data_IF_313668511936
#
_entry.id   IF_313668511936
#
_cell.length_a   1.000
_cell.length_b   1.000
_cell.length_c   1.000
_cell.angle_alpha   90.00
_cell.angle_beta   90.00
_cell.angle_gamma   90.00
#
_symmetry.space_group_name_H-M   'P 1'
#
loop_
_entity.id
_entity.type
_entity.pdbx_description
1 polymer ?
#
# COMPACT_ATOMS: atom_id res chain seq x y z
N UNK A 1 31.66 17.04 -0.04
CA UNK A 1 31.73 18.61 0.67
C UNK A 1 30.43 19.19 -0.98
N UNK A 2 31.17 19.02 -1.86
CA UNK A 2 31.04 19.52 -3.20
C UNK A 2 30.00 19.15 -3.91
N UNK A 3 29.48 17.57 -3.74
CA UNK A 3 28.96 16.54 -4.12
C UNK A 3 27.26 16.79 -3.35
N UNK A 4 27.21 16.84 -2.36
CA UNK A 4 26.04 17.24 -1.05
C UNK A 4 25.21 17.89 -1.24
N UNK A 5 26.48 19.11 -1.53
CA UNK A 5 25.56 20.66 -1.92
C UNK A 5 24.53 20.41 -3.18
N UNK A 6 25.28 19.67 -4.21
CA UNK A 6 24.70 19.90 -6.05
C UNK A 6 23.85 19.03 -5.96
N UNK A 7 23.52 17.64 -5.07
CA UNK A 7 22.72 16.97 -4.79
C UNK A 7 21.44 17.18 -4.40
N UNK A 8 21.38 18.23 -3.09
CA UNK A 8 20.68 18.89 -2.75
C UNK A 8 20.44 20.35 -3.69
N UNK A 9 20.61 20.85 -4.54
CA UNK A 9 20.22 22.26 -5.00
C UNK A 9 19.81 21.60 -6.08
N UNK A 10 19.70 20.22 -7.05
CA UNK A 10 19.45 19.29 -7.61
C UNK A 10 17.68 18.58 -7.35
N UNK A 11 17.67 18.84 -5.91
CA UNK A 11 16.75 18.00 -5.42
C UNK A 11 15.47 19.20 -5.31
N UNK A 12 15.81 19.95 -4.51
CA UNK A 12 15.41 21.49 -4.48
C UNK A 12 14.81 22.39 -5.79
N UNK A 13 15.08 21.94 -7.06
CA UNK A 13 15.24 22.46 -8.36
C UNK A 13 14.08 21.52 -9.11
N UNK A 14 14.18 19.92 -8.97
CA UNK A 14 13.07 19.20 -8.65
C UNK A 14 11.89 19.27 -7.89
N UNK A 15 11.83 19.74 -6.61
CA UNK A 15 10.72 20.50 -6.05
C UNK A 15 9.99 21.17 -6.90
N UNK A 16 10.87 22.67 -7.63
CA UNK A 16 9.81 23.51 -8.03
C UNK A 16 9.40 23.61 -9.40
N UNK A 17 9.86 22.41 -9.93
CA UNK A 17 9.25 22.15 -11.35
C UNK A 17 7.92 21.57 -11.56
N UNK A 18 6.88 22.17 -12.09
CA UNK A 18 5.38 21.84 -12.14
C UNK A 18 4.85 20.80 -12.45
N UNK A 19 5.77 19.70 -13.60
CA UNK A 19 5.90 18.39 -13.83
C UNK A 19 5.65 17.70 -12.73
N UNK A 20 6.25 18.06 -11.98
CA UNK A 20 7.06 16.73 -11.03
C UNK A 20 5.80 16.83 -9.58
N UNK A 21 5.58 18.31 -9.77
CA UNK A 21 4.46 18.68 -8.42
C UNK A 21 2.61 17.86 -9.13
N UNK A 22 2.57 17.75 -10.17
CA UNK A 22 1.30 17.05 -10.32
C UNK A 22 1.28 15.70 -10.40
N UNK A 23 2.37 14.96 -9.92
CA UNK A 23 2.71 13.53 -10.13
C UNK A 23 2.38 12.76 -8.42
N UNK A 24 2.45 13.72 -7.58
CA UNK A 24 2.05 13.37 -6.15
C UNK A 24 3.15 12.24 -5.67
N UNK A 25 3.96 11.94 -6.29
CA UNK A 25 5.34 10.99 -5.60
C UNK A 25 6.48 11.79 -5.22
N UNK A 26 6.84 11.61 -4.34
CA UNK A 26 8.28 11.30 -3.81
C UNK A 26 9.33 10.31 -4.48
N UNK A 27 9.32 11.36 -5.66
CA UNK A 27 10.39 10.21 -6.66
C UNK A 27 11.97 10.62 -6.09
N UNK A 28 12.36 9.75 -5.31
CA UNK A 28 13.78 9.06 -4.90
C UNK A 28 14.36 9.52 -6.66
N UNK A 29 14.66 10.43 -7.44
CA UNK A 29 14.78 10.11 -8.68
C UNK A 29 16.63 10.11 -8.25
N UNK A 30 17.43 8.84 -9.24
CA UNK A 30 18.45 8.75 -8.78
C UNK A 30 19.16 10.08 -9.41
N UNK A 31 20.18 11.00 -8.22
CA UNK A 31 20.55 11.87 -8.95
C UNK A 31 21.00 12.42 -10.14
N UNK A 32 21.77 11.04 -10.43
CA UNK A 32 21.90 11.15 -12.16
C UNK A 32 20.59 11.39 -13.20
N UNK A 33 19.62 10.88 -12.72
CA UNK A 33 18.61 10.88 -13.83
C UNK A 33 17.96 12.62 -13.31
N UNK A 34 18.54 13.13 -12.21
CA UNK A 34 18.25 14.78 -12.33
C UNK A 34 19.03 15.92 -12.94
N UNK A 35 20.07 14.82 -12.69
CA UNK A 35 21.15 16.19 -13.57
C UNK A 35 21.33 15.70 -14.89
N UNK A 36 20.33 14.66 -15.59
CA UNK A 36 20.60 14.46 -17.14
C UNK A 36 19.08 15.57 -17.35
N UNK A 37 18.21 15.54 -16.89
CA UNK A 37 17.24 16.35 -16.95
C UNK A 37 17.03 18.15 -16.68
N UNK A 38 17.90 18.56 -16.10
CA UNK A 38 17.92 19.50 -15.28
C UNK A 38 18.14 20.79 -16.68
N UNK A 39 19.02 20.60 -17.70
CA UNK A 39 18.84 21.07 -19.00
C UNK A 39 17.67 21.62 -19.49
N UNK A 40 17.01 20.44 -19.17
CA UNK A 40 15.48 20.99 -19.83
C UNK A 40 14.32 21.33 -19.11
N UNK A 41 14.78 21.68 -17.75
CA UNK A 41 13.54 22.06 -16.88
C UNK A 41 14.38 23.76 -16.96
N UNK A 42 15.03 23.99 -17.48
CA UNK A 42 15.70 25.29 -17.75
C UNK A 42 14.60 26.31 -18.22
N UNK A 43 14.03 25.84 -19.10
CA UNK A 43 13.25 26.08 -20.35
C UNK A 43 11.77 26.24 -19.62
N UNK A 44 11.34 25.19 -18.64
CA UNK A 44 10.03 25.47 -18.03
C UNK A 44 10.06 26.07 -16.65
N UNK A 45 10.90 26.82 -16.33
CA UNK A 45 11.21 27.71 -15.16
C UNK A 45 11.03 29.00 -15.23
N UNK A 46 9.40 29.70 -14.57
CA UNK A 46 8.93 30.82 -15.17
C UNK A 46 9.92 32.29 -14.89
N UNK A 47 10.08 33.51 -15.41
CA UNK A 47 11.39 34.59 -15.18
C UNK A 47 10.77 35.01 -13.50
N UNK A 48 10.19 34.67 -13.04
CA UNK A 48 10.08 35.21 -11.58
C UNK A 48 10.62 33.63 -10.40
N UNK A 49 10.60 32.53 -11.02
CA UNK A 49 11.20 31.95 -10.08
C UNK A 49 12.73 31.75 -10.10
N UNK A 50 12.97 32.11 -11.36
CA UNK A 50 14.52 31.85 -11.86
C UNK A 50 15.09 33.13 -11.07
N UNK A 51 14.60 34.36 -10.69
CA UNK A 51 15.29 35.01 -9.83
C UNK A 51 15.37 34.45 -8.25
N UNK A 52 14.81 33.49 -7.95
CA UNK A 52 14.28 32.70 -6.60
C UNK A 52 15.35 31.68 -6.10
N UNK A 53 16.15 31.53 -7.35
CA UNK A 53 17.76 30.52 -7.56
C UNK A 53 18.51 31.05 -6.66
N UNK A 54 19.40 30.06 -6.27
CA UNK A 54 20.24 29.29 -4.98
C UNK A 54 21.46 30.03 -6.23
N UNK A 55 22.62 30.71 -5.89
CA UNK A 55 23.92 30.57 -6.33
C UNK A 55 24.61 29.17 -7.17
N UNK A 56 24.45 28.36 -6.20
CA UNK A 56 24.37 26.72 -6.66
C UNK A 56 23.36 26.04 -7.42
N UNK A 57 22.05 26.19 -7.48
CA UNK A 57 21.57 25.97 -8.36
C UNK A 57 21.46 26.96 -10.06
N UNK A 58 21.75 28.19 -10.18
CA UNK A 58 22.23 28.86 -11.14
C UNK A 58 23.51 28.43 -11.63
N UNK A 59 24.45 27.66 -10.79
CA UNK A 59 26.06 27.18 -11.19
C UNK A 59 25.02 25.51 -11.77
N UNK A 60 24.61 25.05 -11.44
CA UNK A 60 24.39 23.72 -11.98
C UNK A 60 23.14 23.91 -13.50
N UNK A 61 22.50 25.16 -13.85
CA UNK A 61 21.64 24.85 -14.58
C UNK A 61 22.84 25.78 -16.18
N UNK A 62 23.86 26.34 -15.64
CA UNK A 62 24.89 26.67 -16.72
C UNK A 62 25.44 25.80 -17.24
N UNK A 63 25.76 24.39 -16.60
CA UNK A 63 26.98 23.45 -16.86
C UNK A 63 26.61 22.90 -17.50
N UNK A 64 27.14 22.47 -18.64
CA UNK A 64 27.06 21.41 -19.59
C UNK A 64 26.88 20.14 -19.75
N UNK A 65 26.29 19.57 -20.68
CA UNK A 65 25.90 18.20 -20.62
C UNK A 65 27.01 16.90 -20.31
N UNK A 66 28.25 17.79 -20.77
CA UNK A 66 29.50 16.69 -20.72
C UNK A 66 29.57 17.07 -18.74
N UNK A 67 29.70 17.94 -18.30
CA UNK A 67 29.88 18.72 -16.72
C UNK A 67 28.92 17.45 -16.07
N UNK A 68 27.34 17.78 -16.61
CA UNK A 68 26.41 17.27 -15.51
C UNK A 68 26.80 15.40 -15.80
N UNK A 69 27.13 15.47 -16.84
CA UNK A 69 27.30 13.63 -16.45
C UNK A 69 28.67 13.24 -15.49
N UNK A 70 29.60 13.83 -15.83
CA UNK A 70 30.72 13.30 -15.03
C UNK A 70 30.24 13.87 -13.62
N UNK A 71 29.54 15.00 -13.56
CA UNK A 71 28.83 14.99 -11.88
C UNK A 71 27.66 14.22 -12.00
N UNK A 72 27.19 13.39 -12.15
CA UNK A 72 26.19 12.44 -11.66
C UNK A 72 26.84 10.92 -12.02
N UNK A 73 27.97 10.99 -12.34
CA UNK A 73 28.87 9.88 -12.31
C UNK A 73 29.95 10.15 -10.44
N UNK A 74 30.04 11.12 -10.76
CA UNK A 74 30.51 11.10 -9.48
C UNK A 74 29.86 11.49 -7.90
N UNK A 75 27.69 11.17 -8.76
CA UNK A 75 27.17 11.24 -7.56
C UNK A 75 26.63 9.94 -7.47
N UNK A 76 26.90 9.07 -8.48
CA UNK A 76 26.61 7.64 -7.98
C UNK A 76 27.23 6.96 -7.03
N UNK A 77 28.17 8.04 -6.66
CA UNK A 77 29.12 7.04 -5.44
C UNK A 77 28.39 7.88 -3.67
N UNK A 78 27.38 8.81 -4.36
CA UNK A 78 26.85 9.32 -2.68
C UNK A 78 25.87 8.52 -2.54
N UNK A 79 25.87 7.26 -1.65
CA UNK A 79 24.82 6.81 -0.91
C UNK A 79 23.61 7.86 -0.35
N UNK A 80 22.97 8.74 -0.25
CA UNK A 80 22.09 8.94 -0.07
C UNK A 80 21.15 8.12 0.93
N UNK A 81 21.45 8.72 2.43
CA UNK A 81 21.20 7.63 3.53
C UNK A 81 19.42 7.83 3.46
N UNK A 82 19.06 7.22 2.93
CA UNK A 82 17.54 7.31 2.79
C UNK A 82 16.84 7.26 4.27
N UNK A 83 16.06 8.32 4.55
CA UNK A 83 15.26 8.61 5.69
C UNK A 83 14.91 7.29 6.68
N UNK A 84 15.14 6.94 7.76
CA UNK A 84 14.42 5.83 8.43
C UNK A 84 12.99 5.58 8.14
N UNK A 85 12.52 4.71 7.95
CA UNK A 85 10.66 4.38 8.15
C UNK A 85 10.01 4.72 9.44
N UNK A 86 9.12 5.86 8.94
CA UNK A 86 8.64 6.78 10.14
C UNK A 86 7.96 5.35 10.92
N UNK A 87 8.15 5.92 12.21
CA UNK A 87 7.32 5.06 13.66
C UNK A 87 6.41 4.75 13.48
N UNK A 88 5.01 3.74 13.38
CA UNK A 88 4.01 3.59 13.43
C UNK A 88 3.31 4.37 14.63
N UNK A 89 2.22 4.50 14.46
CA UNK A 89 1.51 5.76 15.08
C UNK A 89 0.10 5.17 15.07
N UNK A 90 -0.47 4.11 15.73
CA UNK A 90 -2.03 3.10 15.79
C UNK A 90 -2.44 3.96 17.01
N UNK A 91 -3.92 3.78 17.45
CA UNK A 91 -4.76 3.54 18.58
C UNK A 91 -4.17 2.94 19.21
N UNK A 92 -3.90 3.62 20.82
CA UNK A 92 -3.32 2.35 21.78
C UNK A 92 -3.94 2.68 22.82
N UNK A 93 -4.45 2.22 23.75
CA UNK A 93 -4.69 1.81 25.15
C UNK A 93 -4.73 2.86 25.99
N UNK A 94 -5.05 3.53 27.04
CA UNK A 94 -5.15 4.60 27.57
C UNK A 94 -3.62 4.25 28.52
N UNK A 95 -2.88 5.45 28.97
CA UNK A 95 -1.65 4.89 29.80
C UNK A 95 -2.20 4.66 31.58
N UNK A 96 -1.86 3.11 31.23
CA UNK A 96 -2.08 2.43 32.52
C UNK A 96 -3.06 1.37 31.96
N UNK A 97 -3.78 1.79 30.99
CA UNK A 97 -5.02 0.37 30.67
C UNK A 97 -4.23 -0.74 29.37
N UNK A 98 -4.81 -1.97 30.04
CA UNK A 98 -4.56 -2.88 29.05
C UNK A 98 -5.51 -3.45 28.17
N UNK A 99 -4.95 -4.15 27.00
CA UNK A 99 -6.09 -4.15 26.11
C UNK A 99 -7.44 -5.06 26.52
N UNK A 100 -8.60 -4.47 26.24
CA UNK A 100 -9.80 -5.72 27.02
C UNK A 100 -10.70 -6.75 25.60
N UNK A 101 -10.91 -7.40 26.04
CA UNK A 101 -11.46 -9.15 25.35
C UNK A 101 -10.14 -9.06 24.40
N UNK A 102 -9.20 -9.69 24.93
CA UNK A 102 -8.18 -10.52 23.93
C UNK A 102 -8.38 -11.67 24.05
N UNK A 103 -8.75 -11.96 22.67
CA UNK A 103 -9.17 -13.46 21.87
C UNK A 103 -8.12 -14.11 21.40
N UNK A 104 -7.50 -13.56 20.76
CA UNK A 104 -6.10 -14.14 20.32
C UNK A 104 -4.80 -13.32 20.70
N UNK A 105 -3.56 -14.07 20.78
CA UNK A 105 -2.30 -13.62 20.75
C UNK A 105 -1.68 -14.60 20.10
N UNK A 106 -0.68 -13.83 19.09
CA UNK A 106 0.29 -15.00 18.14
C UNK A 106 1.53 -13.87 17.92
N UNK A 107 2.45 -14.67 18.50
CA UNK A 107 3.99 -14.39 18.49
C UNK A 107 4.70 -14.40 16.98
N UNK A 108 5.49 -13.72 16.72
CA UNK A 108 6.07 -13.73 15.31
C UNK A 108 7.97 -13.77 15.74
N UNK A 109 8.25 -14.72 15.90
CA UNK A 109 9.91 -14.65 17.00
C UNK A 109 10.45 -13.83 15.97
N UNK A 110 10.68 -14.55 14.76
CA UNK A 110 11.28 -14.20 13.93
C UNK A 110 11.34 -12.61 13.24
N UNK A 111 10.52 -12.24 13.64
CA UNK A 111 9.94 -10.60 12.83
C UNK A 111 10.24 -9.89 14.61
N UNK A 112 10.17 -10.15 16.34
CA UNK A 112 10.42 -9.47 16.80
C UNK A 112 8.73 -9.24 17.19
N UNK A 113 7.77 -9.48 16.67
CA UNK A 113 6.29 -8.64 16.42
C UNK A 113 4.96 -9.36 17.56
N UNK A 114 4.20 -8.93 17.85
CA UNK A 114 3.13 -10.22 18.69
C UNK A 114 2.52 -9.25 17.95
N UNK A 115 1.34 -9.98 17.31
CA UNK A 115 0.15 -9.67 16.92
C UNK A 115 -1.50 -10.05 18.11
N UNK A 116 -2.39 -8.97 18.16
CA UNK A 116 -3.00 -9.45 19.31
C UNK A 116 -4.64 -9.02 18.74
N UNK A 117 -5.66 -9.85 18.60
CA UNK A 117 -7.04 -9.79 18.67
C UNK A 117 -7.86 -9.48 19.68
N UNK A 118 -8.29 -8.23 20.14
CA UNK A 118 -8.84 -7.88 21.21
C UNK A 118 -10.45 -7.09 20.78
N UNK A 119 -10.80 -6.52 21.98
CA UNK A 119 -11.85 -5.32 21.43
C UNK A 119 -11.03 -4.14 20.61
N UNK A 120 -11.79 -3.74 19.68
CA UNK A 120 -11.29 -2.57 19.32
C UNK A 120 -11.32 -0.80 20.06
N UNK A 121 -10.23 -0.31 19.04
CA UNK A 121 -10.33 1.04 20.23
C UNK A 121 -10.94 2.09 19.36
N UNK A 122 -10.84 1.86 17.59
CA UNK A 122 -12.49 2.76 16.84
C UNK A 122 -13.54 2.95 17.65
N UNK A 123 -13.88 4.35 17.22
CA UNK A 123 -15.00 5.15 17.65
C UNK A 123 -14.99 4.96 19.27
N UNK A 124 -13.89 5.39 20.28
CA UNK A 124 -14.05 6.15 21.47
C UNK A 124 -13.59 5.14 22.49
N UNK A 125 -13.15 3.38 22.11
CA UNK A 125 -13.16 2.67 23.37
C UNK A 125 -14.58 2.13 23.75
N UNK A 126 -15.72 2.41 23.16
CA UNK A 126 -16.62 2.01 23.86
C UNK A 126 -17.42 0.37 23.41
N UNK A 127 -16.21 -0.49 22.36
CA UNK A 127 -16.52 -1.72 22.05
C UNK A 127 -17.55 -2.14 21.13
N UNK A 128 -18.21 -0.80 20.33
CA UNK A 128 -19.03 -0.54 19.40
C UNK A 128 -18.55 -1.26 17.92
N UNK A 129 -17.23 -1.01 18.01
CA UNK A 129 -16.60 -1.03 16.84
C UNK A 129 -16.45 -2.81 16.78
N UNK A 130 -16.60 -3.55 17.51
CA UNK A 130 -15.99 -5.28 17.92
C UNK A 130 -14.60 -5.36 18.28
N UNK A 131 -14.48 -6.27 17.38
CA UNK A 131 -13.07 -6.62 17.47
C UNK A 131 -12.02 -5.60 16.43
N UNK A 132 -10.45 -5.39 17.17
CA UNK A 132 -9.47 -4.79 16.38
C UNK A 132 -8.38 -6.14 16.23
N UNK A 133 -7.42 -5.86 15.25
CA UNK A 133 -5.80 -6.38 15.25
C UNK A 133 -5.14 -4.91 15.95
N UNK A 134 -4.00 -5.60 16.61
CA UNK A 134 -3.33 -4.94 17.09
C UNK A 134 -1.68 -5.30 16.97
N UNK A 135 -0.91 -4.68 17.28
CA UNK A 135 0.73 -5.32 17.12
C UNK A 135 1.42 -4.15 18.45
N UNK A 136 2.61 -5.29 18.81
CA UNK A 136 3.24 -4.74 19.62
C UNK A 136 5.03 -5.97 19.52
N UNK A 137 5.84 -4.86 19.63
CA UNK A 137 7.20 -5.59 20.05
C UNK A 137 7.04 -6.51 20.92
N UNK A 138 7.66 -7.63 20.84
CA UNK A 138 8.05 -8.52 21.68
C UNK A 138 9.32 -8.41 22.74
N UNK A 139 9.07 -9.41 23.84
CA UNK A 139 9.74 -9.21 25.20
C UNK A 139 11.51 -8.71 24.84
N UNK A 140 12.11 -7.38 24.55
CA UNK A 140 13.60 -7.43 24.48
C UNK A 140 13.91 -6.89 23.10
N UNK A 141 12.73 -6.60 21.95
CA UNK A 141 12.59 -6.10 20.67
C UNK A 141 13.32 -4.56 20.85
N UNK A 142 13.87 -3.39 20.78
CA UNK A 142 13.79 -2.25 20.34
C UNK A 142 12.99 -1.99 18.93
N UNK A 143 13.02 -2.32 18.08
CA UNK A 143 12.33 -1.77 17.06
C UNK A 143 12.20 -2.94 16.29
N UNK A 144 11.91 -2.51 14.95
CA UNK A 144 11.07 -3.63 13.79
C UNK A 144 10.86 -2.44 13.05
N UNK A 145 11.48 -2.71 11.90
CA UNK A 145 11.09 -1.88 10.38
C UNK A 145 10.94 -2.42 9.52
N UNK A 146 10.13 -3.03 9.21
CA UNK A 146 9.37 -3.48 7.71
C UNK A 146 9.03 -2.78 6.14
N UNK A 147 9.39 -3.08 5.50
CA UNK A 147 8.88 -2.80 3.99
C UNK A 147 7.58 -2.62 3.69
N UNK A 148 7.22 -1.49 3.05
CA UNK A 148 5.87 -1.92 2.02
C UNK A 148 6.12 -3.01 1.21
N UNK A 149 4.81 -3.87 1.46
CA UNK A 149 4.36 -4.82 0.93
C UNK A 149 4.66 -6.13 1.21
N UNK A 150 5.24 -6.28 2.33
CA UNK A 150 5.49 -7.56 3.45
C UNK A 150 3.74 -7.87 4.10
N UNK A 151 3.66 -9.05 3.88
CA UNK A 151 2.49 -10.07 3.94
C UNK A 151 2.63 -9.88 5.83
N UNK A 152 1.58 -9.64 6.32
CA UNK A 152 1.42 -9.49 7.79
C UNK A 152 0.67 -10.51 8.20
N UNK A 153 -0.32 -11.03 7.91
CA UNK A 153 -1.27 -12.15 7.96
C UNK A 153 -2.68 -11.93 6.75
N UNK A 154 -3.25 -13.37 7.14
CA UNK A 154 -3.52 -13.89 5.77
C UNK A 154 -5.16 -13.17 6.24
N UNK A 155 -5.99 -13.15 5.63
CA UNK A 155 -7.73 -11.79 6.03
C UNK A 155 -8.29 -13.02 6.46
N UNK A 156 -8.88 -13.81 5.91
CA UNK A 156 -9.87 -15.26 6.76
C UNK A 156 -10.00 -16.18 6.03
N UNK A 157 -10.44 -17.24 6.59
CA UNK A 157 -11.08 -18.45 6.48
C UNK A 157 -12.28 -18.47 5.24
N UNK A 158 -12.09 -18.87 3.98
CA UNK A 158 -13.36 -18.46 3.21
C UNK A 158 -12.83 -18.82 1.75
N UNK A 159 -13.44 -18.62 0.78
CA UNK A 159 -13.93 -19.27 -0.60
C UNK A 159 -14.24 -18.03 -1.74
N UNK A 160 -13.40 -18.21 -2.73
CA UNK A 160 -14.01 -17.42 -3.92
C UNK A 160 -15.22 -18.41 -4.62
N UNK A 161 -15.94 -17.04 -4.24
CA UNK A 161 -17.51 -17.14 -5.55
C UNK A 161 -17.54 -16.75 -5.96
N UNK A 162 -18.85 -17.02 -7.19
CA UNK A 162 -19.13 -15.73 -8.16
C UNK A 162 -20.33 -14.43 -7.76
N UNK A 163 -20.58 -15.04 -6.73
CA UNK A 163 -21.24 -13.76 -5.59
C UNK A 163 -21.01 -13.34 -4.36
N UNK A 164 -21.29 -12.25 -4.30
CA UNK A 164 -20.53 -11.82 -2.95
C UNK A 164 -21.58 -12.30 -1.59
N UNK A 165 -20.91 -12.26 -0.69
CA UNK A 165 -22.17 -12.34 0.61
C UNK A 165 -23.39 -11.45 0.80
N UNK A 166 -24.66 -11.53 0.65
CA UNK A 166 -25.69 -11.35 1.12
C UNK A 166 -25.53 -10.10 2.15
N UNK A 167 -24.64 -10.32 3.20
CA UNK A 167 -24.71 -9.59 4.37
C UNK A 167 -23.72 -8.49 3.94
N UNK A 168 -22.95 -8.50 2.91
CA UNK A 168 -21.69 -7.68 2.30
C UNK A 168 -20.67 -7.47 3.08
N UNK A 169 -20.70 -7.83 4.66
CA UNK A 169 -19.68 -6.72 5.25
C UNK A 169 -18.07 -7.15 5.35
N UNK A 170 -18.07 -8.33 5.13
CA UNK A 170 -16.54 -8.70 4.86
C UNK A 170 -15.91 -8.97 3.71
N UNK A 171 -16.97 -9.18 2.25
CA UNK A 171 -16.49 -9.95 1.43
C UNK A 171 -15.33 -9.11 0.49
N UNK A 172 -14.60 -9.32 0.03
CA UNK A 172 -13.10 -9.00 -0.94
C UNK A 172 -13.39 -9.18 -2.13
N UNK A 173 -12.92 -8.22 -3.27
CA UNK A 173 -13.55 -7.95 -4.18
C UNK A 173 -12.19 -8.88 -5.13
N UNK A 174 -12.56 -9.25 -6.20
CA UNK A 174 -11.46 -9.72 -7.00
C UNK A 174 -11.10 -8.96 -8.83
N UNK A 175 -11.16 -7.97 -8.30
CA UNK A 175 -10.79 -7.01 -9.60
C UNK A 175 -9.13 -6.21 -9.54
N UNK A 176 -8.75 -6.84 -10.91
CA UNK A 176 -7.48 -5.91 -11.57
C UNK A 176 -7.54 -4.93 -12.00
N UNK A 177 -7.19 -3.70 -11.97
CA UNK A 177 -7.83 -2.48 -12.67
C UNK A 177 -6.63 -1.76 -13.16
N UNK A 178 -5.23 -2.09 -13.42
CA UNK A 178 -4.02 -1.57 -13.97
C UNK A 178 -3.19 -2.63 -14.24
N UNK A 179 -2.10 -2.33 -15.34
CA UNK A 179 -1.16 -3.06 -15.15
C UNK A 179 -0.10 -2.73 -14.09
N UNK A 180 -0.19 -2.04 -12.95
CA UNK A 180 0.55 -1.88 -11.85
C UNK A 180 -0.39 -2.44 -10.73
N UNK A 181 -1.70 -2.67 -10.79
CA UNK A 181 -1.97 -3.55 -9.73
C UNK A 181 -1.36 -4.60 -9.24
N UNK A 182 -1.03 -4.60 -7.57
CA UNK A 182 -0.17 -5.69 -7.38
C UNK A 182 -0.98 -6.75 -6.54
N UNK A 183 -1.00 -8.19 -6.53
CA UNK A 183 -1.01 -9.24 -5.62
C UNK A 183 -0.20 -9.60 -5.61
N UNK A 184 -0.23 -10.56 -4.17
CA UNK A 184 0.66 -11.69 -3.64
C UNK A 184 0.56 -13.09 -4.44
N UNK A 185 2.23 -13.30 -4.72
CA UNK A 185 1.91 -14.64 -5.65
C UNK A 185 3.60 -15.42 -5.16
N UNK A 186 3.38 -16.81 -4.91
CA UNK A 186 5.10 -17.20 -4.43
C UNK A 186 5.87 -16.25 -3.52
N UNK A 187 4.89 -15.96 -2.16
CA UNK A 187 5.55 -14.91 -0.93
C UNK A 187 5.84 -13.78 -1.43
N UNK A 188 6.14 -13.08 -2.50
CA UNK A 188 6.35 -11.73 -2.67
C UNK A 188 5.03 -11.18 -3.64
N UNK A 189 5.49 -9.67 -3.58
CA UNK A 189 3.94 -8.91 -4.34
C UNK A 189 5.00 -9.06 -5.30
N UNK A 190 3.84 -8.99 -6.78
CA UNK A 190 3.79 -8.52 -7.88
C UNK A 190 2.93 -7.27 -8.18
N UNK A 191 3.48 -7.11 -9.51
CA UNK A 191 2.65 -6.32 -10.35
C UNK A 191 2.26 -7.32 -11.36
N UNK A 192 0.67 -6.93 -12.13
CA UNK A 192 0.75 -7.26 -13.42
C UNK A 192 1.39 -7.05 -14.56
N UNK A 193 1.89 -6.50 -14.65
CA UNK A 193 2.83 -5.97 -15.55
C UNK A 193 4.64 -6.73 -15.44
N UNK A 194 4.94 -7.06 -14.30
CA UNK A 194 5.79 -7.96 -13.89
C UNK A 194 5.33 -9.15 -14.28
N UNK A 195 4.46 -9.59 -13.75
CA UNK A 195 4.02 -10.89 -13.78
C UNK A 195 3.96 -11.76 -15.47
N UNK A 196 2.92 -10.42 -16.37
CA UNK A 196 3.31 -11.11 -17.24
C UNK A 196 3.58 -10.89 -18.48
N UNK A 197 5.23 -10.14 -18.04
CA UNK A 197 6.13 -9.90 -18.74
C UNK A 197 6.83 -10.77 -19.96
N UNK A 198 7.21 -10.25 -21.19
CA UNK A 198 7.47 -11.34 -22.21
C UNK A 198 8.36 -12.25 -21.56
N UNK A 199 8.16 -13.37 -21.78
CA UNK A 199 9.12 -14.49 -21.73
C UNK A 199 8.73 -14.95 -19.94
N UNK A 200 7.72 -14.18 -19.39
CA UNK A 200 7.66 -15.10 -17.51
C UNK A 200 7.04 -16.34 -18.20
N UNK A 201 6.76 -17.11 -17.19
CA UNK A 201 5.66 -18.34 -17.07
C UNK A 201 4.59 -18.01 -16.92
N UNK A 202 3.76 -16.82 -16.38
CA UNK A 202 2.10 -16.53 -16.53
C UNK A 202 2.06 -16.05 -17.64
N UNK A 203 0.78 -16.36 -18.56
CA UNK A 203 0.38 -15.87 -19.72
C UNK A 203 -1.09 -15.32 -19.38
N UNK A 204 -1.90 -15.70 -18.17
CA UNK A 204 -3.34 -15.31 -17.75
C UNK A 204 -3.25 -15.20 -16.57
N UNK A 205 -4.18 -14.51 -16.17
CA UNK A 205 -5.16 -14.43 -15.01
C UNK A 205 -6.81 -14.49 -15.31
N UNK A 206 -7.36 -15.62 -14.10
CA UNK A 206 -8.06 -15.74 -14.33
C UNK A 206 -8.90 -14.41 -14.30
N UNK A 207 -10.16 -14.75 -14.90
CA UNK A 207 -11.39 -13.55 -15.20
C UNK A 207 -11.14 -12.18 -15.42
N UNK A 208 -9.38 -11.96 -16.11
CA UNK A 208 -9.56 -11.10 -16.79
C UNK A 208 -8.69 -11.03 -18.48
N UNK A 209 -9.30 -10.16 -18.83
CA UNK A 209 -8.31 -9.53 -20.33
C UNK A 209 -7.14 -9.04 -20.54
N UNK A 210 -6.24 -9.64 -21.09
CA UNK A 210 -4.94 -8.77 -20.81
C UNK A 210 -4.56 -8.20 -22.23
N UNK A 211 -4.43 -6.30 -22.21
CA UNK A 211 -4.49 -5.96 -23.38
C UNK A 211 -2.58 -6.03 -23.95
N UNK A 212 -1.95 -6.42 -24.77
CA UNK A 212 -0.37 -5.95 -24.84
C UNK A 212 -0.07 -5.09 -26.01
N UNK A 213 1.31 -3.75 -25.65
CA UNK A 213 1.44 -3.28 -26.72
C UNK A 213 2.11 -3.97 -28.11
N UNK A 214 1.15 -3.92 -29.18
CA UNK A 214 1.96 -4.69 -30.42
C UNK A 214 3.13 -4.77 -30.92
N UNK A 215 4.14 -3.74 -30.32
CA UNK A 215 5.41 -3.60 -30.39
C UNK A 215 5.83 -3.78 -29.84
N UNK A 216 6.18 -3.66 -28.60
CA UNK A 216 6.71 -3.74 -27.36
C UNK A 216 6.17 -5.35 -26.52
N UNK A 217 5.30 -5.80 -27.00
CA UNK A 217 4.53 -6.64 -25.96
C UNK A 217 3.88 -6.57 -24.69
N UNK A 218 4.99 -5.15 -24.15
CA UNK A 218 4.51 -5.13 -22.87
C UNK A 218 2.90 -5.39 -22.21
N UNK A 219 2.24 -5.37 -21.03
CA UNK A 219 1.30 -4.94 -20.60
C UNK A 219 0.75 -3.51 -20.77
N UNK A 220 -0.40 -3.11 -21.72
CA UNK A 220 -1.04 -1.75 -21.37
C UNK A 220 -2.11 -1.75 -20.60
N UNK A 221 -2.62 -2.80 -20.99
CA UNK A 221 -4.02 -3.08 -19.80
C UNK A 221 -4.43 -3.96 -19.35
N UNK A 222 -5.07 -4.24 -18.11
CA UNK A 222 -6.11 -5.10 -17.54
C UNK A 222 -7.30 -4.97 -17.18
N UNK A 223 -8.04 -5.82 -18.15
CA UNK A 223 -9.97 -5.69 -17.91
C UNK A 223 -10.18 -6.61 -17.15
N UNK A 224 -11.79 -6.56 -17.05
CA UNK A 224 -12.35 -7.73 -16.20
C UNK A 224 -12.94 -8.17 -17.02
N UNK A 225 -13.09 -9.65 -17.84
CA UNK A 225 -13.62 -10.10 -18.59
C UNK A 225 -15.37 -10.12 -17.84
N UNK A 226 -16.01 -9.43 -18.75
CA UNK A 226 -17.57 -9.67 -18.56
C UNK A 226 -18.10 -10.57 -18.88
N UNK A 227 -17.59 -11.66 -19.51
CA UNK A 227 -18.30 -13.25 -19.63
C UNK A 227 -17.70 -13.85 -18.54
N UNK A 228 -17.03 -13.76 -17.70
CA UNK A 228 -16.08 -14.41 -16.69
C UNK A 228 -17.26 -14.80 -15.99
N UNK A 229 -17.87 -16.03 -15.76
CA UNK A 229 -19.03 -16.66 -15.01
C UNK A 229 -18.10 -17.37 -13.74
N UNK A 230 -16.84 -16.89 -13.38
CA UNK A 230 -16.00 -17.88 -12.79
C UNK A 230 -15.96 -16.62 -10.73
N UNK A 231 -15.41 -17.68 -10.10
CA UNK A 231 -15.38 -16.62 -9.08
C UNK A 231 -14.55 -15.04 -9.02
N UNK A 232 -15.44 -14.17 -8.17
CA UNK A 232 -14.97 -12.70 -8.52
C UNK A 232 -14.88 -12.12 -6.68
N UNK A 233 -15.56 -12.97 -5.93
CA UNK A 233 -15.42 -12.11 -4.53
C UNK A 233 -15.19 -13.40 -3.70
N UNK A 234 -14.17 -12.72 -2.56
CA UNK A 234 -13.58 -13.53 -1.45
C UNK A 234 -14.96 -13.94 -0.14
N UNK A 235 -15.36 -14.58 -0.56
CA UNK A 235 -16.26 -14.86 0.97
C UNK A 235 -15.85 -15.40 2.28
N UNK A 236 -15.60 -14.41 3.08
CA UNK A 236 -15.11 -15.20 4.67
C UNK A 236 -16.64 -16.09 4.95
N UNK A 237 -16.15 -17.06 5.74
CA UNK A 237 -16.98 -18.12 6.75
C UNK A 237 -17.40 -17.33 7.99
N UNK A 238 -18.79 -17.65 8.17
CA UNK A 238 -19.17 -17.06 9.48
C UNK A 238 -18.64 -17.42 10.20
N UNK A 239 -18.03 -18.80 10.22
CA UNK A 239 -17.17 -19.92 11.41
C UNK A 239 -15.79 -19.38 10.71
N UNK A 240 -14.50 -18.84 11.42
CA UNK A 240 -13.68 -18.71 11.27
C UNK A 240 -12.65 -19.95 12.19
N UNK A 241 -12.99 -20.86 12.95
CA UNK A 241 -12.78 -21.81 13.55
C UNK A 241 -11.87 -21.39 14.82
N UNK A 242 -10.55 -21.83 15.06
CA UNK A 242 -9.36 -21.13 15.51
C UNK A 242 -8.59 -20.23 15.14
N UNK A 243 -8.01 -19.06 15.47
CA UNK A 243 -7.58 -17.73 15.14
C UNK A 243 -6.06 -18.44 15.04
N UNK A 244 -5.49 -17.68 13.92
CA UNK A 244 -4.22 -17.72 13.84
C UNK A 244 -3.58 -16.84 12.47
N UNK A 245 -2.42 -16.97 12.65
CA UNK A 245 -1.85 -15.79 11.77
C UNK A 245 -2.53 -15.49 10.11
N UNK A 246 -3.31 -17.22 9.67
CA UNK A 246 -4.05 -17.27 8.42
C UNK A 246 -4.93 -16.47 8.59
N UNK A 247 -5.22 -15.62 9.35
CA UNK A 247 -7.26 -15.65 9.15
C UNK A 247 -7.50 -14.70 10.38
N UNK A 248 -6.06 -13.48 11.02
CA UNK A 248 -6.95 -12.39 11.99
C UNK A 248 -6.83 -11.49 11.15
N UNK A 249 -6.41 -11.43 9.60
CA UNK A 249 -6.25 -10.03 8.75
C UNK A 249 -8.24 -9.60 8.97
N UNK A 250 -8.98 -10.03 8.72
CA UNK A 250 -10.33 -9.42 8.79
C UNK A 250 -11.03 -8.99 9.90
N UNK A 251 -9.79 -8.06 11.65
CA UNK A 251 -10.01 -7.98 12.25
C UNK A 251 -9.43 -6.42 12.31
N UNK A 252 -8.51 -6.26 11.23
CA UNK A 252 -8.60 -4.86 10.92
C UNK A 252 -9.38 -4.22 10.82
N UNK A 253 -9.67 -3.03 11.30
CA UNK A 253 -11.01 -1.89 10.83
C UNK A 253 -10.13 -0.64 9.98
N UNK A 254 -10.96 -0.23 9.29
CA UNK A 254 -10.60 1.30 8.73
C UNK A 254 -10.80 2.36 9.80
N UNK A 255 -9.44 2.44 10.17
CA UNK A 255 -9.25 3.75 11.10
C UNK A 255 -9.67 5.06 10.58
N UNK A 256 -9.14 4.88 9.18
CA UNK A 256 -9.57 6.59 8.68
C UNK A 256 -11.52 6.69 8.23
N UNK A 257 -12.15 6.01 8.71
CA UNK A 257 -13.45 6.00 8.66
C UNK A 257 -14.28 7.30 9.82
N UNK A 258 -14.71 8.18 9.68
CA UNK A 258 -15.23 9.39 10.63
C UNK A 258 -16.82 8.74 10.77
N UNK A 259 -16.38 8.91 12.35
CA UNK A 259 -17.33 8.11 12.95
C UNK A 259 -19.14 8.65 12.19
N UNK A 260 -20.09 7.84 12.00
CA UNK A 260 -21.16 7.90 11.44
C UNK A 260 -22.11 9.36 10.79
N UNK A 261 -20.59 10.40 10.56
CA UNK A 261 -21.32 11.83 10.79
C UNK A 261 -20.61 13.04 9.73
N UNK A 262 -19.76 12.18 9.02
CA UNK A 262 -19.09 13.63 8.14
C UNK A 262 -18.73 12.14 6.88
N UNK A 263 -19.22 13.37 5.23
CA UNK A 263 -19.32 12.67 4.24
C UNK A 263 -18.17 12.11 3.96
N UNK A 264 -18.33 10.64 3.96
CA UNK A 264 -17.01 9.94 3.38
C UNK A 264 -15.94 10.33 2.37
N UNK A 265 -16.42 11.22 1.66
CA UNK A 265 -15.64 11.10 0.18
C UNK A 265 -14.50 12.30 0.68
N UNK A 266 -14.90 13.30 1.11
CA UNK A 266 -13.47 14.29 1.00
C UNK A 266 -12.90 14.15 2.14
N UNK A 267 -11.58 13.85 2.00
CA UNK A 267 -10.70 13.94 3.27
C UNK A 267 -10.09 12.26 3.63
N UNK A 268 -11.14 10.95 2.58
CA UNK A 268 -10.54 9.77 3.36
C UNK A 268 -9.56 9.38 2.83
N UNK A 269 -8.68 9.85 1.43
CA UNK A 269 -7.37 9.17 1.07
C UNK A 269 -6.03 9.76 1.67
N UNK A 270 -6.39 10.86 2.84
CA UNK A 270 -5.62 11.44 3.28
C UNK A 270 -4.99 10.77 4.93
N UNK A 271 -6.84 10.40 4.88
CA UNK A 271 -7.22 9.91 6.36
C UNK A 271 -6.55 8.81 6.37
N UNK A 272 -6.98 7.59 5.32
CA UNK A 272 -6.41 6.32 5.10
C UNK A 272 -4.97 6.28 5.13
N UNK A 273 -4.52 7.08 4.07
CA UNK A 273 -2.66 7.04 3.78
C UNK A 273 -2.02 7.30 5.35
N UNK A 274 -2.77 8.06 6.34
CA UNK A 274 -2.31 8.52 7.98
C UNK A 274 -2.36 7.33 8.75
N UNK A 275 -3.43 6.59 8.69
CA UNK A 275 -4.53 6.08 9.53
C UNK A 275 -4.29 4.17 9.55
N UNK A 276 -4.13 3.97 7.68
CA UNK A 276 -4.55 2.87 7.61
C UNK A 276 -2.90 2.31 7.48
N UNK A 277 -2.36 0.91 7.50
CA UNK A 277 -0.94 0.58 7.53
C UNK A 277 -1.16 -0.75 6.81
N UNK A 278 -2.22 -1.28 6.61
CA UNK A 278 -2.81 -2.36 5.87
C UNK A 278 -3.47 -2.20 4.82
N UNK A 279 -3.12 -2.98 3.48
CA UNK A 279 -4.19 -3.31 2.54
C UNK A 279 -4.62 -4.64 1.84
N UNK A 280 -5.49 -5.13 1.64
CA UNK A 280 -5.70 -6.29 1.09
C UNK A 280 -5.07 -6.42 -0.38
N UNK A 281 -4.48 -7.54 -0.12
CA UNK A 281 -3.98 -8.04 -1.52
C UNK A 281 -4.29 -9.67 -2.04
N UNK A 282 -4.79 -9.52 -3.25
CA UNK A 282 -5.07 -10.81 -3.82
C UNK A 282 -3.98 -12.09 -3.62
N UNK A 283 -4.21 -12.47 -2.99
CA UNK A 283 -3.56 -13.84 -2.83
C UNK A 283 -3.64 -14.59 -4.56
N UNK A 284 -2.52 -15.15 -5.24
CA UNK A 284 -2.58 -15.94 -6.56
C UNK A 284 -2.19 -17.46 -6.09
N UNK A 285 -2.55 -18.61 -6.88
CA UNK A 285 -2.05 -20.30 -6.99
C UNK A 285 -1.56 -20.16 -8.55
N UNK A 286 -1.02 -20.71 -8.97
CA UNK A 286 -0.97 -21.48 -10.06
C UNK A 286 -2.20 -22.36 -10.35
N UNK A 287 -2.91 -22.15 -11.71
CA UNK A 287 -4.07 -22.76 -12.23
C UNK A 287 -3.36 -24.74 -11.90
N UNK A 288 -3.69 -25.25 -11.41
CA UNK A 288 -3.11 -26.68 -11.34
C UNK A 288 -3.25 -27.33 -12.80
N UNK A 289 -4.26 -26.93 -13.14
CA UNK A 289 -5.17 -27.78 -14.78
C UNK A 289 -4.56 -26.78 -16.14
N UNK A 290 -4.32 -25.55 -15.25
CA UNK A 290 -3.25 -24.69 -16.55
C UNK A 290 -2.21 -23.47 -15.84
N UNK A 291 -1.06 -24.03 -15.41
CA UNK A 291 0.05 -23.57 -14.71
C UNK A 291 0.05 -22.69 -14.96
N UNK A 292 0.56 -22.04 -16.52
CA UNK A 292 0.21 -20.65 -17.05
C UNK A 292 -0.74 -19.70 -16.61
N UNK A 293 -1.76 -20.19 -16.38
CA UNK A 293 -2.79 -18.68 -15.80
C UNK A 293 -2.78 -18.97 -14.16
N UNK A 294 -2.76 -17.90 -13.94
CA UNK A 294 -2.90 -17.79 -11.69
C UNK A 294 -4.20 -17.55 -11.86
N UNK A 295 -4.77 -17.70 -10.20
CA UNK A 295 -6.54 -18.11 -9.97
C UNK A 295 -5.79 -17.31 -8.63
N UNK A 296 -7.06 -15.92 -8.13
CA UNK A 296 -7.08 -16.41 -7.03
C UNK A 296 -7.94 -17.14 -6.12
N UNK A 297 -6.88 -17.05 -4.82
CA UNK A 297 -7.34 -18.05 -3.81
C UNK A 297 -8.24 -17.11 -2.31
N UNK A 298 -7.43 -16.28 -1.82
CA UNK A 298 -7.59 -15.08 -0.79
C UNK A 298 -7.23 -13.96 -0.80
N UNK A 299 -7.26 -13.18 0.31
CA UNK A 299 -6.87 -12.41 0.20
C UNK A 299 -5.69 -12.00 1.64
N UNK A 300 -4.65 -11.36 1.79
CA UNK A 300 -3.42 -11.23 2.34
C UNK A 300 -3.63 -9.88 2.96
N UNK A 301 -3.51 -9.57 4.03
CA UNK A 301 -3.54 -8.12 4.72
C UNK A 301 -1.75 -7.63 4.34
N UNK A 302 -1.38 -6.82 3.51
CA UNK A 302 -0.08 -6.53 3.41
C UNK A 302 0.29 -5.14 4.02
N UNK A 303 1.59 -4.52 4.18
CA UNK A 303 2.10 -3.18 4.43
C UNK A 303 1.83 -2.53 3.18
N UNK A 304 0.83 -1.15 3.46
CA UNK A 304 0.89 -0.15 2.51
C UNK A 304 2.28 1.30 2.29
N UNK A 305 2.84 1.12 2.90
CA UNK A 305 4.36 1.33 2.88
C UNK A 305 5.26 0.98 4.45
N UNK A 306 6.54 1.49 3.85
CA UNK A 306 7.64 1.06 4.76
C UNK A 306 7.55 1.96 6.40
N UNK A 307 7.66 1.01 7.37
CA UNK A 307 7.06 1.41 8.55
C UNK A 307 8.32 0.94 9.61
N UNK A 308 8.64 1.54 10.96
CA UNK A 308 8.89 1.53 11.97
C UNK A 308 8.26 0.89 13.27
N UNK A 309 8.03 -0.27 14.19
CA UNK A 309 7.51 -0.26 15.15
C UNK A 309 8.77 0.01 16.50
N UNK A 310 7.81 0.63 17.42
CA UNK A 310 8.70 1.18 18.46
C UNK A 310 7.94 0.79 19.91
N UNK A 311 6.87 0.44 19.38
CA UNK A 311 5.94 0.27 20.56
C UNK A 311 5.94 -1.07 21.43
N UNK A 312 6.22 -0.71 22.33
CA UNK A 312 5.96 -1.97 23.80
C UNK A 312 4.42 -2.30 24.06
N UNK A 313 3.43 -1.09 24.02
CA UNK A 313 2.16 -1.19 24.29
C UNK A 313 1.35 -1.34 22.66
N UNK A 314 0.38 -2.32 23.05
CA UNK A 314 -0.64 -2.44 21.72
C UNK A 314 -0.99 -1.43 21.23
N UNK A 315 -0.75 -1.39 19.66
CA UNK A 315 -1.44 -0.47 18.33
C UNK A 315 -2.46 -1.10 17.99
N UNK A 316 -3.56 -0.51 17.77
CA UNK A 316 -4.77 -0.75 16.09
C UNK A 316 -3.85 -0.74 14.90
N UNK A 317 -4.13 -1.84 14.03
CA UNK A 317 -3.80 -2.22 12.59
C UNK A 317 -4.68 -1.54 12.18
N UNK A 318 -4.88 -0.34 10.95
CA UNK A 318 -5.83 -0.26 10.36
C UNK A 318 -5.96 -0.73 9.31
N UNK A 319 -6.96 -0.88 8.30
CA UNK A 319 -6.65 -1.33 6.78
C UNK A 319 -7.87 -0.81 5.81
N UNK A 320 -6.85 -0.25 4.48
CA UNK A 320 -7.89 0.26 3.83
C UNK A 320 -8.44 -0.77 2.87
N UNK A 321 -9.72 -0.75 3.02
CA UNK A 321 -11.04 -1.32 2.41
C UNK A 321 -10.88 -0.88 1.25
N UNK A 322 -11.19 0.92 0.60
CA UNK A 322 -10.95 1.52 -0.66
C UNK A 322 -12.02 1.86 -0.46
N UNK A 323 -12.44 3.38 -1.43
CA UNK A 323 -13.62 3.91 -1.81
C UNK A 323 -15.21 3.69 -1.71
N UNK A 324 -14.61 2.13 -2.43
CA UNK A 324 -15.87 1.60 -3.47
C UNK A 324 -16.52 0.87 -2.34
N UNK A 325 -15.74 0.17 -1.16
CA UNK A 325 -16.37 -0.54 0.12
C UNK A 325 -17.54 0.15 1.01
N UNK A 326 -16.66 1.37 1.45
CA UNK A 326 -17.80 2.12 1.95
C UNK A 326 -18.79 2.75 0.94
N UNK A 327 -18.51 3.18 -0.12
CA UNK A 327 -19.99 3.57 -1.13
C UNK A 327 -21.04 2.46 -1.13
N UNK A 328 -20.68 1.02 -1.29
CA UNK A 328 -21.31 -0.18 -0.85
C UNK A 328 -21.85 -0.20 0.23
N UNK A 329 -21.26 0.25 1.70
CA UNK A 329 -21.93 0.03 2.78
C UNK A 329 -23.03 1.37 2.86
N UNK A 330 -22.83 2.40 2.37
CA UNK A 330 -23.36 3.36 2.85
C UNK A 330 -25.17 3.55 2.06
N UNK A 331 -24.87 2.68 0.79
CA UNK A 331 -26.21 2.26 0.54
C UNK A 331 -27.21 1.22 0.85
N UNK A 332 -26.07 0.56 1.57
CA UNK A 332 -27.12 -0.96 2.45
C UNK A 332 -27.59 -0.03 3.78
N UNK A 333 -27.02 0.81 4.52
CA UNK A 333 -27.57 1.59 5.48
C UNK A 333 -28.78 2.71 5.41
N UNK A 334 -28.84 3.16 4.36
CA UNK A 334 -30.29 3.84 3.80
C UNK A 334 -30.84 2.93 3.21
N UNK A 335 -31.01 1.45 3.17
CA UNK A 335 -32.17 0.91 2.67
C UNK A 335 -32.88 -0.35 4.00
N UNK A 336 -32.27 0.02 5.31
CA UNK A 336 -32.94 -0.56 6.36
C UNK A 336 -33.95 0.86 6.54
N UNK A 337 -33.75 1.64 6.42
CA UNK A 337 -34.79 3.00 7.17
C UNK A 337 -36.47 2.96 6.71
N UNK A 338 -36.35 2.01 5.82
CA UNK A 338 -38.07 2.40 5.53
C UNK A 338 -38.56 0.47 5.70
N UNK A 339 -39.17 -0.02 6.63
CA UNK A 339 -39.58 -1.25 6.93
C UNK A 339 -40.68 -1.47 8.12
#
# INVERSE_FOLDING_TARGET
MASLLVAAAALALVARTPCIQQRGTQLALPVRAICLCAPQWADEISAEQAEDLTEEEQALMAMSDDELIALADAADTVELEEPAPPPYQGPTPAPGETLRGVVCSIELPEVGLILEVAESLASGGDGQAGLGLFVRLAEGVESVTLNEGVAMCGYAHGQMMASPDELGGKTVGFWLKTALTSFFFERELHTVASLLATGADVEAIAGHTIVRDAHTGEVQAIEADPEWAGARYFVPHTDQGALSIMNIGQFSNDLAMPGASVNAADGYGTDSSERNLLVLVQRMERNPERPSELRPTRPVSTLSRDVTFVNTEPMELGCEYGMRYWNAASVNEEGQGDG
#
